data_IF_960108666950
#
_entry.id   IF_960108666950
#
_cell.length_a   1.000
_cell.length_b   1.000
_cell.length_c   1.000
_cell.angle_alpha   90.00
_cell.angle_beta   90.00
_cell.angle_gamma   90.00
#
_symmetry.space_group_name_H-M   'P 1'
#
loop_
_entity.id
_entity.type
_entity.pdbx_description
1 polymer ?
#
# COMPACT_ATOMS: atom_id res chain seq x y z
N UNK A 1 0.49 -10.27 -13.68
CA UNK A 1 0.32 -11.85 -12.49
C UNK A 1 1.01 -11.94 -11.41
N UNK A 2 1.11 -11.62 -10.44
CA UNK A 2 1.83 -12.72 -9.72
C UNK A 2 1.07 -13.11 -8.39
N UNK A 3 1.80 -14.57 -8.21
CA UNK A 3 1.09 -15.48 -7.29
C UNK A 3 1.98 -15.13 -5.42
N UNK A 4 0.89 -14.54 -4.73
CA UNK A 4 1.69 -14.18 -3.72
C UNK A 4 0.63 -15.09 -2.38
N UNK A 5 1.23 -15.46 -1.36
CA UNK A 5 1.01 -15.83 -0.70
C UNK A 5 0.82 -16.10 1.24
N UNK A 6 -0.21 -15.64 1.93
CA UNK A 6 -0.30 -14.77 3.50
C UNK A 6 -0.31 -16.14 4.04
N UNK A 7 -0.07 -16.57 5.17
CA UNK A 7 -0.49 -17.48 5.81
C UNK A 7 -0.18 -17.17 7.25
N UNK A 8 -1.04 -17.54 8.18
CA UNK A 8 -1.15 -17.78 9.82
C UNK A 8 -0.91 -18.86 10.37
N UNK A 9 -0.08 -18.79 11.52
CA UNK A 9 0.48 -19.75 12.53
C UNK A 9 -0.33 -20.05 13.56
N UNK A 10 -0.71 -20.89 14.09
CA UNK A 10 -1.08 -20.80 15.93
C UNK A 10 0.20 -20.80 16.32
N UNK A 11 0.65 -20.09 17.43
CA UNK A 11 1.82 -20.38 18.22
C UNK A 11 1.80 -21.83 19.04
N UNK A 12 2.69 -21.97 20.54
CA UNK A 12 2.36 -22.87 21.52
C UNK A 12 1.64 -23.24 22.00
N UNK A 13 -0.17 -22.58 21.83
CA UNK A 13 -1.00 -22.18 22.38
C UNK A 13 -2.40 -22.83 21.14
N UNK A 14 -2.96 -23.63 21.03
CA UNK A 14 -4.37 -23.68 20.12
C UNK A 14 -4.97 -22.46 20.36
N UNK A 15 -5.47 -21.91 19.41
CA UNK A 15 -6.75 -21.13 19.07
C UNK A 15 -8.17 -21.46 19.58
N UNK A 16 -8.86 -20.76 19.11
CA UNK A 16 -10.65 -21.32 20.08
C UNK A 16 -10.86 -21.57 18.87
N UNK A 17 -10.55 -21.21 17.34
CA UNK A 17 -10.87 -21.45 15.87
C UNK A 17 -10.07 -21.69 15.11
N UNK A 18 -10.18 -22.41 13.77
CA UNK A 18 -9.18 -22.15 12.71
C UNK A 18 -9.51 -20.74 12.48
N UNK A 19 -8.48 -20.19 11.57
CA UNK A 19 -8.34 -18.19 10.94
C UNK A 19 -10.15 -18.90 9.63
N UNK A 20 -10.60 -17.69 9.77
CA UNK A 20 -11.69 -17.60 8.63
C UNK A 20 -10.97 -16.36 7.57
N UNK A 21 -11.29 -16.38 6.51
CA UNK A 21 -10.88 -15.36 5.48
C UNK A 21 -10.80 -13.88 5.16
N UNK A 22 -11.69 -13.45 6.25
CA UNK A 22 -11.70 -12.54 7.09
C UNK A 22 -10.65 -11.74 8.70
N UNK A 23 -9.80 -12.99 8.59
CA UNK A 23 -8.65 -12.45 9.77
C UNK A 23 -7.77 -11.50 9.41
N UNK A 24 -7.40 -11.47 7.85
CA UNK A 24 -6.10 -10.64 7.40
C UNK A 24 -6.75 -10.60 5.57
N UNK A 25 -6.21 -9.50 5.37
CA UNK A 25 -6.24 -9.09 4.08
C UNK A 25 -5.03 -7.91 3.33
N UNK A 26 -4.66 -8.02 1.96
CA UNK A 26 -3.77 -7.21 2.00
C UNK A 26 -4.03 -5.61 2.57
N UNK A 27 -3.17 -4.65 2.49
CA UNK A 27 -3.25 -3.31 3.15
C UNK A 27 -3.81 -2.33 1.74
N UNK A 28 -3.89 -1.30 1.74
CA UNK A 28 -4.76 -0.69 0.75
C UNK A 28 -3.69 -0.76 -0.63
N UNK A 29 -3.96 -0.86 -2.09
CA UNK A 29 -2.83 -0.94 -3.25
C UNK A 29 -2.06 -2.08 -3.12
N UNK A 30 -2.66 -3.52 -3.60
CA UNK A 30 -1.50 -4.77 -4.32
C UNK A 30 -0.53 -4.11 -4.74
N UNK A 31 -0.14 -3.37 -5.12
CA UNK A 31 1.44 -2.81 -6.07
C UNK A 31 2.08 -2.72 -4.64
N UNK A 32 1.81 -2.26 -3.16
CA UNK A 32 2.48 -2.57 -1.81
C UNK A 32 3.20 -3.72 -2.03
N UNK A 33 3.20 -5.22 -2.44
CA UNK A 33 4.02 -6.02 -2.57
C UNK A 33 5.23 -6.04 -3.23
N UNK A 34 5.31 -5.07 -4.03
CA UNK A 34 6.59 -4.79 -4.74
C UNK A 34 7.12 -3.76 -4.40
N UNK A 35 8.73 -3.83 -3.14
CA UNK A 35 9.61 -2.94 -2.66
C UNK A 35 9.93 -2.10 -3.37
N UNK A 36 10.39 -2.90 -4.22
CA UNK A 36 11.16 -1.58 -5.93
C UNK A 36 11.28 -2.23 -7.32
N UNK A 37 11.49 -1.91 -8.21
CA UNK A 37 11.95 -2.81 -9.39
C UNK A 37 12.95 -1.83 -9.94
N UNK A 38 13.45 -2.87 -11.08
CA UNK A 38 13.85 -1.96 -12.19
C UNK A 38 13.96 -2.64 -13.33
N UNK A 39 14.37 -1.99 -13.96
CA UNK A 39 13.75 -1.77 -15.82
C UNK A 39 14.95 -1.46 -17.16
N UNK A 40 15.90 -2.47 -17.50
CA UNK A 40 16.34 -1.95 -18.60
C UNK A 40 15.91 -2.44 -19.87
N UNK A 41 15.57 -1.46 -20.72
CA UNK A 41 15.51 -1.53 -22.38
C UNK A 41 16.84 -1.71 -23.19
N UNK A 42 16.54 -2.72 -24.02
CA UNK A 42 17.85 -2.74 -24.91
C UNK A 42 19.23 -2.81 -24.16
N UNK A 43 19.66 -3.02 -23.04
CA UNK A 43 20.80 -3.39 -22.67
C UNK A 43 21.11 -1.92 -22.14
N UNK A 44 20.19 -1.05 -21.53
CA UNK A 44 20.22 0.53 -21.25
C UNK A 44 19.31 0.46 -19.43
N UNK A 45 20.08 0.41 -18.59
CA UNK A 45 19.05 0.56 -17.25
C UNK A 45 18.01 1.73 -17.27
N UNK A 46 17.09 2.12 -17.37
CA UNK A 46 16.54 3.10 -17.21
C UNK A 46 15.60 3.56 -15.93
N UNK A 47 15.03 2.26 -15.03
CA UNK A 47 14.80 1.92 -13.46
C UNK A 47 15.38 1.45 -12.94
N UNK A 48 16.45 2.38 -11.69
CA UNK A 48 17.28 1.72 -11.12
C UNK A 48 16.61 1.20 -9.61
N UNK A 49 16.45 0.00 -9.20
CA UNK A 49 16.02 -0.34 -7.55
C UNK A 49 16.60 0.64 -6.62
N UNK A 50 15.66 1.07 -5.65
CA UNK A 50 16.28 2.10 -4.58
C UNK A 50 15.12 1.83 -3.40
N UNK A 51 15.21 1.83 -2.21
CA UNK A 51 14.51 1.74 -1.53
C UNK A 51 13.35 3.06 -1.89
N UNK A 52 12.19 2.66 -0.97
CA UNK A 52 11.17 3.42 -0.78
C UNK A 52 10.46 4.56 -1.96
N UNK A 53 10.89 4.14 -3.21
CA UNK A 53 10.61 4.41 -4.16
C UNK A 53 8.85 4.28 -4.40
N UNK A 54 8.47 3.05 -3.83
CA UNK A 54 7.32 2.92 -3.94
C UNK A 54 5.95 3.26 -3.00
N UNK A 55 6.23 4.02 -2.31
CA UNK A 55 5.94 4.96 -1.18
C UNK A 55 5.01 6.31 -2.18
N UNK A 56 5.96 6.55 -3.12
CA UNK A 56 5.85 7.64 -3.90
C UNK A 56 4.50 7.15 -5.22
N UNK A 57 4.17 5.99 -5.05
CA UNK A 57 3.05 5.35 -5.95
C UNK A 57 2.16 5.32 -4.89
N UNK A 58 1.53 5.05 -3.50
CA UNK A 58 0.59 5.69 -2.67
C UNK A 58 0.04 7.16 -3.40
N UNK A 59 0.95 7.80 -3.07
CA UNK A 59 0.62 9.48 -3.51
C UNK A 59 0.55 9.73 -4.83
N UNK A 60 0.82 8.78 -5.79
CA UNK A 60 0.09 9.00 -7.04
C UNK A 60 -1.11 8.59 -7.23
N UNK A 61 -1.77 7.74 -6.52
CA UNK A 61 -2.86 6.57 -6.74
C UNK A 61 -3.96 7.77 -5.74
N UNK A 62 -3.94 8.42 -4.73
CA UNK A 62 -3.96 9.40 -3.53
C UNK A 62 -4.48 10.31 -4.13
N UNK A 63 -3.42 11.04 -5.49
CA UNK A 63 -3.88 11.99 -6.66
C UNK A 63 -4.27 12.45 -7.33
N UNK A 64 -4.69 11.12 -7.84
CA UNK A 64 -4.51 10.76 -9.80
C UNK A 64 -5.40 9.99 -9.87
N UNK A 65 -6.12 9.39 -8.86
CA UNK A 65 -7.05 8.40 -9.11
C UNK A 65 -8.50 9.16 -8.23
N UNK A 66 -9.71 8.51 -9.43
CA UNK A 66 -10.96 8.89 -9.19
C UNK A 66 -11.67 7.65 -8.15
N UNK A 67 -12.73 8.36 -7.43
CA UNK A 67 -13.71 7.86 -6.91
C UNK A 67 -14.42 6.83 -7.82
N UNK A 68 -14.68 6.74 -8.54
CA UNK A 68 -15.26 5.67 -9.90
C UNK A 68 -14.28 4.83 -10.60
N UNK A 69 -12.95 5.23 -10.18
CA UNK A 69 -11.49 4.16 -10.80
C UNK A 69 -11.77 3.24 -9.37
N UNK A 70 -11.81 3.53 -7.95
CA UNK A 70 -12.25 2.86 -6.88
C UNK A 70 -12.97 1.85 -7.34
N UNK A 71 -14.04 2.54 -7.80
CA UNK A 71 -15.43 1.58 -7.59
C UNK A 71 -15.48 0.67 -8.36
N UNK A 72 -15.18 0.50 -9.74
CA UNK A 72 -14.60 0.13 -10.41
C UNK A 72 -13.45 -1.29 -10.38
N UNK A 73 -12.33 -0.44 -10.29
CA UNK A 73 -11.20 -1.42 -10.28
C UNK A 73 -10.48 -1.91 -8.96
N UNK A 74 -10.83 -1.40 -7.64
CA UNK A 74 -10.96 -1.73 -6.49
C UNK A 74 -10.69 -3.07 -5.66
N UNK A 75 -11.52 -3.63 -6.20
CA UNK A 75 -11.59 -5.61 -5.77
C UNK A 75 -10.66 -5.64 -6.44
N UNK A 76 -9.95 -5.55 -7.61
CA UNK A 76 -8.62 -6.16 -8.16
C UNK A 76 -7.42 -5.61 -8.05
N UNK A 77 -7.63 -4.29 -7.26
CA UNK A 77 -5.96 -3.93 -6.95
C UNK A 77 -6.28 -3.78 -5.56
N UNK A 78 -7.18 -3.84 -4.53
CA UNK A 78 -7.06 -3.99 -3.44
C UNK A 78 -7.14 -2.46 -2.91
N UNK A 79 -7.44 -1.36 -3.76
CA UNK A 79 -7.32 -0.62 -3.47
C UNK A 79 -9.00 0.27 -2.84
N UNK A 80 -9.01 0.14 -1.49
CA UNK A 80 -9.96 1.00 -0.95
C UNK A 80 -9.55 1.73 0.04
N UNK A 81 -9.27 3.27 -0.06
CA UNK A 81 -8.35 4.05 1.16
C UNK A 81 -9.61 3.95 2.32
N UNK A 82 -8.55 3.56 3.39
CA UNK A 82 -8.75 3.64 4.64
C UNK A 82 -10.31 4.81 4.98
N UNK A 83 -11.23 4.71 6.12
CA UNK A 83 -12.21 5.53 6.81
C UNK A 83 -11.01 6.40 7.46
N UNK A 84 -10.85 8.08 8.16
CA UNK A 84 -11.22 8.60 8.88
C UNK A 84 -11.60 7.27 10.60
N UNK A 85 -10.87 7.52 11.13
CA UNK A 85 -11.18 7.35 12.89
C UNK A 85 -11.66 5.60 13.19
N UNK A 86 -10.93 4.88 12.99
CA UNK A 86 -10.87 3.31 13.26
C UNK A 86 -9.96 3.08 14.41
N UNK A 87 -10.17 2.60 15.51
CA UNK A 87 -8.42 1.80 16.61
C UNK A 87 -7.85 2.95 17.63
N UNK A 88 -6.38 2.35 17.56
CA UNK A 88 -5.79 3.33 18.76
C UNK A 88 -5.23 4.83 18.47
N UNK A 89 -5.52 5.35 17.57
CA UNK A 89 -4.97 6.38 16.59
C UNK A 89 -4.11 6.18 15.78
N UNK A 90 -3.65 4.97 15.74
CA UNK A 90 -1.87 4.34 14.89
C UNK A 90 -2.18 3.27 13.92
N UNK A 91 -3.12 2.15 14.55
CA UNK A 91 -3.73 1.03 14.48
C UNK A 91 -5.30 1.09 13.68
N UNK A 92 -5.53 0.67 12.24
CA UNK A 92 -6.79 0.82 11.48
C UNK A 92 -7.24 -0.27 11.21
N UNK A 93 -7.26 -1.32 12.03
CA UNK A 93 -7.87 -2.86 11.71
C UNK A 93 -9.10 -3.26 11.98
N UNK A 94 -9.89 -1.48 12.89
CA UNK A 94 -11.38 -2.39 13.18
C UNK A 94 -12.48 -2.67 12.00
N UNK A 95 -12.31 -3.78 11.76
CA UNK A 95 -13.99 -3.74 10.66
C UNK A 95 -14.87 -3.59 10.76
N UNK A 96 -15.33 -3.27 12.00
CA UNK A 96 -17.37 -3.61 12.11
C UNK A 96 -16.82 -2.70 13.96
N UNK A 97 -17.89 -1.84 13.94
CA UNK A 97 -18.20 -1.20 15.19
C UNK A 97 -19.68 -1.53 15.79
N UNK A 98 -19.57 -2.53 17.25
CA UNK A 98 -20.77 -2.67 17.38
C UNK A 98 -21.99 -1.51 18.33
N UNK A 99 -21.23 -0.77 18.56
CA UNK A 99 -21.72 0.50 18.46
C UNK A 99 -21.38 2.51 18.05
N UNK A 100 -22.55 3.23 17.80
CA UNK A 100 -22.26 4.50 17.87
C UNK A 100 -22.46 4.93 19.15
N UNK A 101 -21.87 4.71 19.74
CA UNK A 101 -21.65 5.26 21.47
C UNK A 101 -21.17 6.78 21.27
N UNK A 102 -22.36 7.90 21.57
CA UNK A 102 -22.01 9.15 21.91
C UNK A 102 -21.32 9.36 23.16
N UNK A 103 -20.29 8.85 23.98
CA UNK A 103 -19.88 9.09 24.79
C UNK A 103 -19.36 10.55 24.78
N UNK A 104 -19.67 11.16 26.54
CA UNK A 104 -18.96 12.39 27.10
C UNK A 104 -17.79 12.43 26.72
N UNK A 105 -17.43 13.75 25.98
CA UNK A 105 -16.45 14.28 25.55
C UNK A 105 -14.61 13.54 24.85
N UNK A 106 -14.80 12.30 24.86
CA UNK A 106 -14.28 12.19 23.80
C UNK A 106 -14.31 12.35 22.49
N UNK A 107 -13.36 12.91 21.89
CA UNK A 107 -13.55 12.82 20.33
C UNK A 107 -13.36 11.96 19.44
N UNK A 108 -13.25 10.71 19.82
CA UNK A 108 -13.54 9.21 19.58
C UNK A 108 -14.75 8.69 18.95
N UNK A 109 -15.12 8.98 17.80
CA UNK A 109 -16.27 8.11 17.07
C UNK A 109 -15.41 6.67 16.60
N UNK A 110 -15.37 5.79 16.94
CA UNK A 110 -15.02 4.53 16.51
C UNK A 110 -16.34 4.19 15.42
N UNK A 111 -15.59 4.62 14.00
CA UNK A 111 -16.32 4.25 12.56
C UNK A 111 -15.55 3.31 12.34
N UNK A 112 -16.59 2.31 11.85
CA UNK A 112 -15.74 1.05 11.05
C UNK A 112 -14.40 1.69 10.32
N UNK A 113 -13.82 0.70 9.74
CA UNK A 113 -12.31 0.88 8.52
C UNK A 113 -13.47 0.32 7.16
N UNK A 114 -14.31 0.85 6.81
CA UNK A 114 -15.29 0.68 5.24
C UNK A 114 -14.09 0.12 4.01
N UNK A 115 -13.06 1.45 4.00
CA UNK A 115 -11.99 0.37 3.63
C UNK A 115 -11.47 -0.98 3.16
N UNK A 116 -10.99 -0.92 4.81
CA UNK A 116 -10.65 -2.56 4.96
C UNK A 116 -11.31 -3.68 5.50
N UNK A 117 -13.20 -2.95 5.61
CA UNK A 117 -13.94 -4.26 5.27
C UNK A 117 -13.93 -4.54 3.46
N UNK A 118 -14.16 -3.24 2.62
CA UNK A 118 -14.16 -4.16 1.31
C UNK A 118 -12.79 -4.69 0.54
N UNK A 119 -11.43 -4.44 0.97
CA UNK A 119 -10.23 -5.20 1.47
C UNK A 119 -10.62 -6.68 2.01
N UNK A 120 -11.52 -6.71 2.85
CA UNK A 120 -11.43 -8.22 3.37
C UNK A 120 -12.39 -8.98 2.39
N UNK A 121 -13.76 -8.20 2.25
CA UNK A 121 -14.46 -9.03 0.99
C UNK A 121 -13.80 -9.34 -0.25
N UNK A 122 -12.64 -8.50 -0.70
CA UNK A 122 -11.77 -8.70 -1.41
C UNK A 122 -11.22 -10.30 -2.19
N UNK A 123 -10.78 -10.41 -0.57
CA UNK A 123 -10.41 -11.59 -0.36
C UNK A 123 -10.33 -12.89 -1.47
N UNK A 124 -9.52 -13.62 -1.54
CA UNK A 124 -9.87 -14.94 -2.06
C UNK A 124 -11.42 -15.73 -1.37
N UNK A 125 -11.82 -16.54 -2.58
CA UNK A 125 -12.65 -17.14 -2.11
C UNK A 125 -12.49 -18.58 -1.30
N UNK A 126 -13.63 -19.09 -0.15
CA UNK A 126 -12.73 -20.58 -0.03
C UNK A 126 -12.89 -21.50 -0.66
N UNK A 127 -11.50 -22.46 -0.49
CA UNK A 127 -11.47 -23.21 -1.58
C UNK A 127 -12.05 -24.43 0.08
N UNK A 128 -11.81 -25.68 -0.86
CA UNK A 128 -12.38 -27.27 0.30
C UNK A 128 -13.35 -26.77 0.87
N UNK A 129 -14.26 -25.93 1.31
CA UNK A 129 -16.20 -25.61 1.49
C UNK A 129 -17.32 -25.70 0.92
N UNK A 130 -18.12 -26.61 1.24
CA UNK A 130 -19.22 -25.99 0.60
C UNK A 130 -19.88 -24.89 0.69
N UNK A 131 -20.10 -24.22 -0.59
CA UNK A 131 -21.01 -23.27 -0.25
C UNK A 131 -22.17 -22.74 -1.20
N UNK A 132 -22.33 -24.12 -2.01
CA UNK A 132 -23.27 -24.13 -2.86
C UNK A 132 -24.85 -23.57 -2.50
N UNK A 133 -25.00 -23.68 -0.93
CA UNK A 133 -26.13 -22.37 -0.68
C UNK A 133 -25.89 -21.00 0.11
N UNK A 134 -24.77 -20.89 -0.40
CA UNK A 134 -24.53 -19.21 0.17
C UNK A 134 -24.50 -18.51 -1.03
N UNK A 135 -24.43 -17.12 -0.41
CA UNK A 135 -24.25 -15.73 -1.54
C UNK A 135 -22.96 -14.70 -1.46
N UNK A 136 -21.59 -15.30 -2.30
CA UNK A 136 -21.86 -15.97 -3.69
C UNK A 136 -21.77 -17.14 -3.25
N UNK A 137 -22.41 -18.16 -3.92
CA UNK A 137 -21.95 -19.39 -4.24
C UNK A 137 -20.74 -20.00 -4.77
N UNK A 138 -20.03 -20.44 -4.46
CA UNK A 138 -18.44 -20.82 -5.16
C UNK A 138 -18.63 -22.57 -5.13
N UNK A 139 -19.78 -23.68 -5.37
CA UNK A 139 -20.38 -24.56 -5.32
C UNK A 139 -20.08 -25.20 -3.88
N UNK A 140 -20.07 -26.52 -4.38
CA UNK A 140 -19.77 -27.88 -3.11
C UNK A 140 -17.90 -27.65 -3.00
N UNK A 141 -17.74 -27.92 -1.65
CA UNK A 141 -16.12 -28.44 -1.50
C UNK A 141 -15.22 -28.64 -2.37
N UNK A 142 -15.44 -29.80 -3.08
CA UNK A 142 -14.79 -29.99 -4.27
C UNK A 142 -14.38 -28.98 -5.74
N UNK A 143 -15.56 -28.53 -5.88
CA UNK A 143 -15.85 -27.71 -6.97
C UNK A 143 -15.26 -26.48 -6.60
N UNK A 144 -15.38 -26.10 -5.25
CA UNK A 144 -14.69 -24.91 -4.72
C UNK A 144 -13.32 -24.35 -5.13
N UNK A 145 -12.44 -25.60 -5.10
CA UNK A 145 -10.83 -25.36 -5.05
C UNK A 145 -10.88 -25.09 -6.88
N UNK A 146 -12.05 -25.32 -7.73
CA UNK A 146 -11.59 -25.62 -9.49
C UNK A 146 -12.17 -24.14 -9.53
N UNK A 147 -13.31 -23.70 -8.84
CA UNK A 147 -13.68 -22.41 -9.23
C UNK A 147 -12.43 -21.40 -8.88
N UNK A 148 -12.43 -21.87 -7.52
CA UNK A 148 -11.05 -20.30 -7.37
C UNK A 148 -9.90 -20.16 -8.49
N UNK A 149 -9.37 -21.95 -8.91
CA UNK A 149 -8.45 -21.65 -9.94
C UNK A 149 -9.11 -21.14 -11.63
N UNK A 150 -10.26 -21.49 -11.36
CA UNK A 150 -10.72 -20.96 -13.07
C UNK A 150 -10.74 -19.31 -12.70
N UNK A 151 -11.55 -19.01 -11.64
CA UNK A 151 -11.55 -17.45 -11.81
C UNK A 151 -10.34 -16.34 -11.43
N UNK A 152 -9.27 -17.19 -11.11
CA UNK A 152 -7.56 -16.49 -11.23
C UNK A 152 -7.33 -15.40 -10.11
N UNK A 153 -7.94 -15.66 -9.27
CA UNK A 153 -8.92 -14.75 -8.19
C UNK A 153 -7.72 -15.26 -6.39
N UNK A 154 -7.18 -16.60 -6.79
CA UNK A 154 -6.75 -17.07 -5.88
C UNK A 154 -7.75 -17.71 -5.10
N UNK A 155 -6.87 -18.17 -3.59
CA UNK A 155 -7.97 -19.24 -2.90
C UNK A 155 -8.08 -18.96 -1.19
N UNK A 156 -8.66 -18.86 -0.77
CA UNK A 156 -8.44 -19.23 0.92
C UNK A 156 -8.59 -20.65 1.46
N UNK A 157 -7.56 -21.12 2.30
CA UNK A 157 -7.83 -22.50 2.86
C UNK A 157 -7.98 -22.49 4.11
N UNK A 158 -9.38 -22.84 4.99
CA UNK A 158 -8.97 -22.77 6.51
C UNK A 158 -8.39 -24.05 6.99
N UNK A 159 -7.14 -23.49 8.19
CA UNK A 159 -6.70 -24.01 9.02
C UNK A 159 -6.93 -24.90 9.82
N UNK A 160 -6.32 -25.03 10.79
CA UNK A 160 -6.69 -25.80 12.08
C UNK A 160 -6.31 -24.67 13.49
N UNK A 161 -7.47 -25.17 14.68
CA UNK A 161 -7.33 -24.26 16.00
C UNK A 161 -6.14 -25.17 17.03
N UNK A 162 -5.27 -25.59 15.99
CA UNK A 162 -4.48 -26.76 16.68
C UNK A 162 -2.69 -25.91 16.93
N UNK A 163 -2.49 -26.01 18.23
CA UNK A 163 -0.75 -25.17 18.67
C UNK A 163 0.36 -26.16 17.55
N UNK A 164 0.92 -24.51 16.84
CA UNK A 164 2.28 -24.81 15.71
C UNK A 164 1.52 -25.44 14.27
N UNK A 165 0.13 -25.37 14.30
CA UNK A 165 -0.80 -25.72 12.77
C UNK A 165 -0.95 -24.16 12.09
N UNK A 166 -1.13 -24.81 10.68
CA UNK A 166 -1.49 -23.30 9.96
C UNK A 166 -2.75 -23.19 10.64
N UNK A 167 -3.28 -21.93 10.79
CA UNK A 167 -4.45 -21.08 11.07
C UNK A 167 -5.29 -21.05 9.96
N UNK A 168 -4.74 -20.44 8.96
CA UNK A 168 -5.16 -20.19 7.80
C UNK A 168 -4.22 -19.44 6.96
N UNK A 169 -4.39 -19.93 5.25
CA UNK A 169 -4.06 -19.40 4.19
C UNK A 169 -4.25 -18.56 3.14
N UNK A 170 -4.30 -17.88 2.58
CA UNK A 170 -4.56 -16.70 1.94
C UNK A 170 -4.03 -16.90 0.47
N UNK A 171 -4.09 -17.31 -0.30
CA UNK A 171 -3.69 -17.55 -1.98
C UNK A 171 -3.97 -16.72 -2.87
N UNK A 172 -3.12 -15.63 -2.84
CA UNK A 172 -3.75 -14.27 -4.31
C UNK A 172 -3.34 -14.83 -5.63
N UNK A 173 -3.44 -14.15 -6.32
CA UNK A 173 -3.29 -13.62 -7.69
C UNK A 173 -3.50 -12.19 -7.91
N UNK A 174 -2.44 -12.08 -7.93
CA UNK A 174 -2.10 -10.49 -8.20
C UNK A 174 -2.48 -9.76 -9.25
N UNK A 175 -2.88 -8.75 -9.72
CA UNK A 175 -2.89 -8.65 -10.88
C UNK A 175 -2.48 -6.78 -10.72
N UNK A 176 -1.54 -6.68 -10.98
CA UNK A 176 -0.76 -5.38 -10.57
C UNK A 176 -0.35 -4.52 -12.02
N UNK A 177 -0.88 -3.35 -12.36
CA UNK A 177 -0.62 -3.14 -13.40
C UNK A 177 0.80 -1.91 -13.76
N UNK A 178 1.55 -2.83 -14.39
CA UNK A 178 3.08 -1.85 -14.80
C UNK A 178 2.87 0.06 -14.22
N UNK A 179 1.71 0.56 -14.60
CA UNK A 179 1.52 2.16 -14.55
C UNK A 179 1.42 2.42 -12.82
N UNK A 180 0.98 1.15 -12.65
CA UNK A 180 0.42 1.57 -10.71
C UNK A 180 2.02 1.58 -10.63
N UNK A 181 3.08 0.80 -10.68
CA UNK A 181 4.56 0.46 -10.13
C UNK A 181 5.34 1.48 -10.84
N UNK A 182 5.38 2.39 -12.24
CA UNK A 182 6.37 3.22 -12.32
C UNK A 182 5.26 3.87 -13.70
N UNK A 183 5.49 5.28 -13.48
CA UNK A 183 4.85 5.82 -14.86
C UNK A 183 5.54 6.33 -16.04
N UNK A 184 6.44 5.52 -16.31
CA UNK A 184 7.67 5.15 -17.22
C UNK A 184 6.58 4.50 -18.80
N UNK A 185 5.80 3.45 -17.91
CA UNK A 185 4.94 2.43 -18.45
C UNK A 185 3.79 3.36 -19.24
N UNK A 186 3.20 4.63 -18.80
CA UNK A 186 2.48 5.33 -19.71
C UNK A 186 3.44 5.92 -20.68
N UNK A 187 4.54 6.35 -20.85
CA UNK A 187 5.06 6.84 -21.93
C UNK A 187 5.83 6.07 -22.34
N UNK A 188 6.27 5.04 -22.45
CA UNK A 188 6.84 3.93 -23.55
C UNK A 188 5.68 3.83 -24.79
N UNK A 189 6.42 4.42 -25.96
CA UNK A 189 5.48 4.13 -26.85
C UNK A 189 5.43 2.97 -27.73
N UNK A 190 4.55 2.42 -28.66
CA UNK A 190 4.67 1.13 -29.59
C UNK A 190 6.58 0.80 -29.87
N UNK A 191 7.07 -0.29 -29.10
CA UNK A 191 8.34 -0.71 -29.96
C UNK A 191 8.65 -1.89 -30.43
N UNK A 192 9.24 -1.85 -31.66
CA UNK A 192 9.40 -2.58 -32.46
C UNK A 192 10.97 -4.07 -31.59
N UNK A 193 10.05 -5.00 -31.57
CA UNK A 193 11.24 -6.10 -30.62
C UNK A 193 11.98 -5.69 -29.60
N UNK A 194 11.73 -5.04 -28.60
CA UNK A 194 12.06 -3.92 -26.97
C UNK A 194 12.72 -5.70 -26.50
N UNK A 195 13.82 -5.24 -26.17
CA UNK A 195 14.55 -6.21 -25.46
C UNK A 195 14.29 -5.68 -24.11
N UNK A 196 13.25 -6.30 -22.87
CA UNK A 196 12.72 -5.70 -21.69
C UNK A 196 13.41 -6.89 -20.71
N UNK A 197 14.03 -6.39 -19.60
CA UNK A 197 14.29 -6.67 -18.47
C UNK A 197 14.08 -6.48 -17.33
N UNK A 198 12.51 -6.73 -16.69
CA UNK A 198 12.18 -6.43 -15.56
C UNK A 198 12.27 -7.56 -14.33
N UNK A 199 13.06 -6.63 -13.50
CA UNK A 199 13.20 -7.09 -12.38
C UNK A 199 12.31 -6.56 -10.91
N UNK A 200 11.80 -7.26 -10.10
CA UNK A 200 11.04 -6.75 -8.87
C UNK A 200 11.89 -7.01 -7.36
N UNK A 201 11.79 -6.72 -7.05
CA UNK A 201 11.89 -7.04 -5.18
C UNK A 201 10.59 -7.37 -4.81
N UNK A 202 10.26 -8.32 -4.13
CA UNK A 202 8.86 -8.61 -3.46
C UNK A 202 9.15 -8.36 -2.15
N UNK A 203 8.23 -8.09 -1.35
CA UNK A 203 8.04 -7.86 -0.01
C UNK A 203 7.65 -9.27 0.49
N UNK A 204 8.60 -9.57 1.52
CA UNK A 204 9.02 -11.50 2.17
C UNK A 204 8.67 -10.95 3.49
N UNK A 205 8.18 -11.45 4.35
CA UNK A 205 8.53 -11.18 5.89
C UNK A 205 7.23 -12.00 6.85
N UNK A 206 7.31 -11.86 8.00
CA UNK A 206 6.87 -12.42 9.12
C UNK A 206 6.76 -11.90 10.07
N UNK A 207 5.48 -11.38 10.57
CA UNK A 207 5.21 -10.70 12.02
C UNK A 207 4.99 -11.66 13.15
N UNK A 208 5.50 -11.86 15.08
CA UNK A 208 4.88 -12.14 15.88
C UNK A 208 4.05 -11.54 16.64
N UNK A 209 2.95 -11.77 16.77
CA UNK A 209 1.94 -11.46 17.42
C UNK A 209 1.49 -12.10 18.88
N UNK A 210 1.38 -11.07 20.03
CA UNK A 210 1.18 -11.48 21.20
C UNK A 210 0.09 -10.80 21.94
N UNK A 211 -0.92 -11.91 22.12
CA UNK A 211 -1.97 -11.92 23.00
C UNK A 211 -2.09 -12.00 24.19
N UNK A 212 -3.22 -11.27 24.93
CA UNK A 212 -3.06 -10.82 26.22
C UNK A 212 -3.96 -11.78 26.89
N UNK A 213 -4.34 -11.59 28.29
CA UNK A 213 -5.85 -12.56 28.86
C UNK A 213 -7.11 -11.56 28.66
N UNK A 214 -7.25 -10.86 27.99
CA UNK A 214 -7.80 -10.03 27.06
C UNK A 214 -8.49 -9.72 25.66
N UNK A 215 -7.12 -10.83 25.15
CA UNK A 215 -7.42 -10.88 23.75
C UNK A 215 -6.83 -9.57 22.99
N UNK A 216 -6.34 -8.93 23.45
CA UNK A 216 -5.94 -7.76 23.15
C UNK A 216 -4.19 -8.12 22.32
N UNK A 217 -4.31 -7.52 21.13
CA UNK A 217 -3.11 -8.11 20.07
C UNK A 217 -2.11 -6.89 20.38
N UNK A 218 -0.65 -7.40 20.60
CA UNK A 218 0.38 -6.73 20.68
C UNK A 218 1.32 -7.28 19.44
N UNK A 219 2.04 -6.58 18.84
CA UNK A 219 3.18 -6.72 17.71
C UNK A 219 4.80 -7.02 18.64
N UNK A 220 5.00 -8.56 18.81
CA UNK A 220 6.18 -9.12 19.28
C UNK A 220 7.34 -8.47 18.61
N UNK A 221 6.96 -8.50 17.31
CA UNK A 221 8.27 -8.58 15.97
C UNK A 221 7.85 -8.69 14.61
N UNK A 222 8.87 -8.21 13.41
CA UNK A 222 8.57 -8.09 12.34
C UNK A 222 9.54 -8.23 11.64
N UNK A 223 10.19 -9.24 10.73
CA UNK A 223 11.31 -9.81 10.08
C UNK A 223 11.03 -9.86 9.02
N UNK A 224 11.94 -8.95 8.13
CA UNK A 224 11.42 -8.91 6.49
C UNK A 224 12.51 -9.18 5.90
N UNK A 225 12.26 -10.73 5.54
CA UNK A 225 13.57 -11.36 4.52
C UNK A 225 13.66 -10.71 2.90
N UNK A 226 12.75 -9.58 2.79
CA UNK A 226 12.96 -8.68 1.40
C UNK A 226 12.15 -7.70 1.48
N UNK A 227 12.36 -6.71 1.61
CA UNK A 227 12.28 -5.49 1.00
C UNK A 227 12.00 -4.68 2.40
N UNK A 228 11.22 -3.66 2.70
CA UNK A 228 10.91 -2.73 3.66
C UNK A 228 9.70 -2.84 4.39
N UNK A 229 8.28 -2.74 3.91
CA UNK A 229 7.43 -3.15 4.07
C UNK A 229 6.62 -4.45 4.47
N UNK A 230 5.28 -4.22 5.69
CA UNK A 230 4.53 -5.47 5.88
C UNK A 230 3.51 -4.91 4.46
N UNK A 231 3.21 -5.62 3.45
CA UNK A 231 1.68 -5.71 2.86
C UNK A 231 0.38 -6.07 3.21
N UNK A 232 0.72 -6.66 4.66
CA UNK A 232 -0.65 -7.78 4.67
C UNK A 232 -1.20 -6.94 6.23
N UNK A 233 -2.67 -6.70 6.24
CA UNK A 233 -3.36 -6.09 7.72
C UNK A 233 -3.73 -7.17 8.19
N UNK A 234 -3.94 -7.25 9.33
CA UNK A 234 -4.54 -8.08 10.22
C UNK A 234 -5.79 -7.54 11.35
N UNK A 235 -7.04 -8.04 11.15
CA UNK A 235 -8.27 -7.50 11.89
C UNK A 235 -8.15 -7.14 13.42
N UNK A 236 -8.42 -6.73 13.90
CA UNK A 236 -8.58 -6.33 15.54
C UNK A 236 -9.40 -7.55 15.97
N UNK A 237 -9.03 -8.00 17.65
CA UNK A 237 -9.57 -9.07 17.96
C UNK A 237 -10.96 -8.71 19.46
N UNK A 238 -11.35 -7.17 19.17
CA UNK A 238 -12.43 -6.55 19.91
C UNK A 238 -13.75 -7.10 19.38
N UNK A 239 -14.67 -7.52 20.33
CA UNK A 239 -15.97 -8.25 19.79
C UNK A 239 -16.38 -7.07 19.09
N UNK A 240 -17.00 -8.17 18.29
CA UNK A 240 -17.85 -7.99 16.93
C UNK A 240 -16.57 -7.74 15.75
N UNK A 241 -15.69 -8.33 15.82
CA UNK A 241 -14.08 -8.05 14.64
C UNK A 241 -14.22 -9.48 14.30
N UNK A 242 -13.51 -9.62 13.18
CA UNK A 242 -12.97 -10.83 12.40
C UNK A 242 -12.50 -11.64 13.38
N UNK A 243 -11.44 -11.45 14.01
CA UNK A 243 -10.51 -12.22 14.75
C UNK A 243 -10.75 -12.62 16.53
N UNK A 244 -11.89 -12.13 16.99
CA UNK A 244 -12.57 -12.32 18.00
C UNK A 244 -13.07 -13.82 17.99
N UNK A 245 -13.88 -14.34 17.39
CA UNK A 245 -14.38 -15.39 18.02
C UNK A 245 -13.17 -16.86 17.38
N UNK A 246 -11.74 -16.12 16.80
CA UNK A 246 -11.02 -16.93 16.17
C UNK A 246 -9.99 -16.92 17.45
N UNK A 247 -9.68 -16.08 18.39
CA UNK A 247 -8.55 -16.20 19.53
C UNK A 247 -9.07 -16.85 20.45
N UNK A 248 -7.82 -17.11 20.88
CA UNK A 248 -7.83 -18.01 22.41
C UNK A 248 -7.35 -16.76 23.53
N UNK A 249 -7.87 -16.89 24.68
CA UNK A 249 -6.86 -16.13 25.80
C UNK A 249 -5.35 -16.28 25.81
N UNK A 250 -4.92 -15.33 26.04
CA UNK A 250 -3.15 -15.75 26.07
C UNK A 250 -2.88 -16.27 24.56
N UNK A 251 -3.23 -16.90 23.37
CA UNK A 251 -3.03 -17.62 22.39
C UNK A 251 -2.15 -16.78 21.36
N UNK A 252 -0.68 -16.30 21.13
CA UNK A 252 -0.28 -15.79 20.48
C UNK A 252 -0.40 -16.93 18.84
N UNK A 253 -0.51 -16.15 17.74
CA UNK A 253 0.21 -16.52 16.35
C UNK A 253 1.13 -15.65 15.56
N UNK A 254 1.40 -16.23 14.56
CA UNK A 254 2.17 -15.04 13.57
C UNK A 254 2.07 -15.30 12.10
N UNK A 255 2.27 -14.22 11.43
CA UNK A 255 1.81 -14.15 9.74
C UNK A 255 3.00 -13.85 9.16
N UNK A 256 2.94 -14.56 8.25
CA UNK A 256 3.75 -14.59 7.05
C UNK A 256 3.41 -14.20 5.55
N UNK A 257 4.27 -13.92 4.76
CA UNK A 257 3.69 -13.10 3.80
C UNK A 257 5.21 -13.34 2.37
N UNK A 258 4.71 -13.88 1.45
CA UNK A 258 5.84 -13.79 0.33
C UNK A 258 5.16 -14.32 -1.11
N UNK A 259 6.08 -13.86 -2.02
CA UNK A 259 5.52 -14.47 -3.64
C UNK A 259 5.76 -15.78 -3.51
N UNK A 260 4.74 -16.62 -3.33
CA UNK A 260 4.56 -18.00 -3.65
C UNK A 260 4.63 -18.88 -2.73
N UNK A 261 5.66 -19.05 -1.92
CA UNK A 261 5.94 -19.09 -0.84
C UNK A 261 6.34 -18.13 0.36
N UNK A 262 6.66 -18.94 1.50
CA UNK A 262 7.02 -17.91 2.27
C UNK A 262 7.63 -18.83 3.75
N UNK A 263 8.29 -17.97 4.77
CA UNK A 263 9.17 -18.83 6.28
C UNK A 263 8.23 -19.72 6.71
N UNK A 264 6.89 -19.79 6.91
CA UNK A 264 5.94 -20.87 7.71
C UNK A 264 5.86 -22.02 6.56
N UNK A 265 5.83 -21.65 5.37
CA UNK A 265 5.73 -22.86 4.26
C UNK A 265 6.96 -22.25 3.30
N UNK A 266 7.74 -22.90 3.20
CA UNK A 266 8.92 -22.90 1.86
C UNK A 266 8.74 -23.61 1.18
N UNK A 267 7.92 -24.55 0.91
CA UNK A 267 7.62 -25.10 -0.19
C UNK A 267 6.36 -24.74 -1.25
N UNK A 268 6.53 -25.10 -2.68
CA UNK A 268 5.67 -24.34 -3.01
C UNK A 268 4.27 -25.56 -3.38
N UNK A 269 2.72 -24.91 -3.30
CA UNK A 269 1.92 -25.60 -3.54
C UNK A 269 1.36 -24.99 -4.78
N UNK A 270 1.16 -25.88 -5.63
CA UNK A 270 0.08 -25.26 -6.99
C UNK A 270 -1.02 -25.62 -6.31
N UNK A 271 -1.52 -26.19 -5.70
CA UNK A 271 -3.45 -27.14 -5.89
C UNK A 271 -4.22 -25.59 -5.86
N UNK A 272 -3.48 -24.41 -4.88
CA UNK A 272 -4.71 -23.10 -4.95
C UNK A 272 -4.18 -21.70 -5.82
N UNK A 273 -3.15 -22.16 -6.88
CA UNK A 273 -2.73 -20.73 -7.27
C UNK A 273 -2.64 -21.57 -8.92
N UNK A 274 -3.28 -21.25 -10.21
CA UNK A 274 -3.39 -21.41 -11.49
C UNK A 274 -1.84 -21.58 -11.71
N UNK A 275 -0.87 -20.99 -11.43
CA UNK A 275 0.28 -20.61 -11.54
C UNK A 275 1.44 -20.21 -10.89
N UNK A 276 2.77 -21.18 -10.70
CA UNK A 276 3.30 -20.69 -9.09
C UNK A 276 4.42 -20.29 -10.12
N UNK A 277 4.44 -19.52 -10.91
CA UNK A 277 5.60 -18.11 -11.71
C UNK A 277 4.88 -17.38 -11.85
N UNK A 278 5.35 -15.58 -11.70
CA UNK A 278 4.99 -14.78 -12.22
C UNK A 278 4.81 -14.56 -13.82
N UNK A 279 3.53 -13.89 -14.36
CA UNK A 279 2.99 -13.72 -15.61
C UNK A 279 3.03 -12.22 -16.00
N UNK A 280 3.80 -11.55 -16.71
CA UNK A 280 3.83 -10.26 -17.34
C UNK A 280 2.80 -10.89 -18.68
N UNK A 281 1.47 -9.97 -19.13
CA UNK A 281 0.75 -9.96 -19.67
C UNK A 281 0.50 -8.62 -20.91
N UNK A 282 1.02 -8.43 -21.70
CA UNK A 282 1.02 -7.61 -22.74
C UNK A 282 0.21 -7.52 -23.78
N UNK A 283 -0.40 -6.65 -24.30
CA UNK A 283 -1.16 -6.67 -25.47
C UNK A 283 -0.16 -6.70 -27.01
N UNK A 284 -0.80 -7.76 -27.47
CA UNK A 284 -0.47 -7.86 -29.01
C UNK A 284 -1.25 -7.06 -29.94
N UNK A 285 -0.88 -5.64 -30.70
CA UNK A 285 -1.38 -5.11 -31.76
C UNK A 285 -1.52 -5.37 -32.76
N UNK A 286 -2.60 -5.54 -33.29
CA UNK A 286 -1.86 -5.71 -35.28
C UNK A 286 -2.22 -4.47 -35.67
N UNK A 287 -1.49 -4.10 -36.64
CA UNK A 287 -1.22 -2.57 -37.21
C UNK A 287 -1.41 -3.02 -38.48
N UNK A 288 -2.24 -1.82 -38.92
CA UNK A 288 -3.20 -2.35 -40.48
C UNK A 288 -1.76 -1.49 -41.22
N UNK A 289 -0.92 -0.69 -41.06
CA UNK A 289 0.07 -0.05 -41.33
C UNK A 289 1.40 -0.06 -40.48
N UNK A 290 2.67 -0.82 -40.30
CA UNK A 290 3.11 -0.83 -39.22
C UNK A 290 4.51 -0.05 -39.86
N UNK A 291 4.44 0.66 -41.13
CA UNK A 291 5.79 1.39 -41.35
C UNK A 291 5.58 3.14 -40.74
N UNK A 292 3.89 3.38 -40.41
CA UNK A 292 3.82 4.45 -39.79
C UNK A 292 4.11 4.89 -38.18
N UNK A 293 4.07 3.68 -37.78
CA UNK A 293 4.90 3.85 -36.15
C UNK A 293 6.22 3.82 -36.25
N UNK A 294 6.72 2.98 -37.21
CA UNK A 294 8.28 2.89 -37.00
C UNK A 294 8.85 4.39 -37.32
N UNK A 295 8.43 4.86 -38.25
CA UNK A 295 8.89 6.81 -38.57
C UNK A 295 8.47 7.28 -37.59
N UNK A 296 7.46 7.42 -36.49
CA UNK A 296 6.86 7.95 -35.70
C UNK A 296 8.34 7.91 -34.35
N UNK A 297 8.52 6.26 -34.05
CA UNK A 297 9.70 5.66 -33.27
C UNK A 297 11.02 6.89 -33.37
N UNK A 298 11.05 7.19 -35.01
CA UNK A 298 12.68 8.31 -35.26
C UNK A 298 12.46 9.52 -34.90
N UNK A 299 11.16 10.13 -34.55
CA UNK A 299 10.64 11.22 -33.95
C UNK A 299 10.18 11.52 -32.86
N UNK A 300 9.86 10.73 -31.63
CA UNK A 300 9.94 10.65 -30.62
C UNK A 300 11.09 10.00 -29.74
N UNK A 301 12.40 10.73 -30.49
CA UNK A 301 13.90 10.19 -29.68
C UNK A 301 13.82 10.66 -27.95
N UNK A 302 12.92 10.66 -27.50
CA UNK A 302 13.43 11.17 -25.96
C UNK A 302 11.66 10.79 -25.42
N UNK A 303 11.74 9.96 -24.62
CA UNK A 303 10.47 8.97 -23.50
C UNK A 303 10.98 10.28 -22.17
N UNK A 304 10.23 11.32 -21.71
CA UNK A 304 10.22 11.85 -20.15
C UNK A 304 8.78 11.63 -19.43
N UNK A 305 9.77 10.97 -18.19
CA UNK A 305 8.58 10.51 -17.09
C UNK A 305 9.08 10.84 -15.78
N UNK A 306 8.15 11.22 -14.79
CA UNK A 306 8.85 11.96 -13.57
C UNK A 306 9.31 10.44 -12.63
N UNK A 307 10.36 10.59 -12.29
CA UNK A 307 10.91 9.82 -11.23
C UNK A 307 10.81 10.64 -9.73
N UNK A 308 11.03 9.28 -8.55
CA UNK A 308 10.62 9.93 -7.52
C UNK A 308 12.74 9.70 -6.79
N UNK A 309 13.04 10.22 -6.20
CA UNK A 309 13.99 9.74 -5.03
C UNK A 309 13.60 9.91 -3.74
N UNK A 310 13.42 8.99 -3.05
CA UNK A 310 12.90 8.45 -1.74
C UNK A 310 14.11 8.54 -0.60
N UNK A 311 14.12 9.12 0.35
CA UNK A 311 14.74 9.21 1.75
C UNK A 311 14.19 8.86 3.02
N UNK A 312 14.86 8.49 4.02
CA UNK A 312 14.14 8.00 5.41
C UNK A 312 14.52 8.55 6.40
N UNK A 313 13.89 9.50 7.09
CA UNK A 313 14.74 10.49 8.18
C UNK A 313 14.39 10.21 9.36
N UNK A 314 15.39 10.01 10.34
CA UNK A 314 14.91 9.24 11.93
C UNK A 314 14.56 10.42 12.76
N UNK A 315 14.50 11.81 12.49
CA UNK A 315 14.35 12.92 12.44
C UNK A 315 12.46 13.04 13.28
N UNK A 316 12.50 13.31 14.69
CA UNK A 316 11.01 13.38 15.49
C UNK A 316 10.31 15.20 14.76
N UNK A 317 9.65 15.05 13.86
CA UNK A 317 8.80 16.03 13.79
C UNK A 317 7.83 16.07 13.78
N UNK A 318 7.08 17.09 14.32
CA UNK A 318 5.48 17.11 14.08
C UNK A 318 5.08 17.23 15.55
N UNK A 319 3.44 17.71 15.91
CA UNK A 319 3.02 17.13 17.12
C UNK A 319 1.76 15.75 16.89
N UNK A 320 1.89 14.85 17.70
CA UNK A 320 0.20 13.98 17.18
C UNK A 320 -0.19 13.91 18.34
N UNK A 321 -1.01 12.07 18.84
CA UNK A 321 -1.08 11.87 20.27
C UNK A 321 -0.56 12.66 21.77
N UNK A 322 0.23 13.12 21.77
CA UNK A 322 0.93 13.45 22.79
C UNK A 322 1.15 15.00 23.03
N UNK A 323 1.09 15.70 24.00
CA UNK A 323 1.32 16.73 24.06
C UNK A 323 2.94 17.10 24.18
N UNK A 324 3.54 15.44 24.68
CA UNK A 324 5.21 15.33 25.32
C UNK A 324 5.89 15.20 23.52
N UNK A 325 5.41 15.81 22.58
CA UNK A 325 5.93 15.34 21.63
C UNK A 325 6.98 16.35 21.13
N UNK A 326 8.00 16.01 21.06
CA UNK A 326 9.53 16.69 19.96
C UNK A 326 8.80 17.26 18.63
N UNK A 327 8.53 18.42 18.48
CA UNK A 327 8.03 19.13 17.29
C UNK A 327 9.40 20.02 16.89
N UNK A 328 10.26 19.31 16.62
CA UNK A 328 11.30 19.93 15.70
C UNK A 328 11.32 20.28 14.55
N UNK A 329 11.45 21.30 13.91
CA UNK A 329 11.40 22.06 12.83
C UNK A 329 11.78 20.70 11.89
N UNK A 330 11.41 20.91 10.33
CA UNK A 330 11.83 20.12 9.61
C UNK A 330 12.70 21.07 8.46
N UNK A 331 13.62 21.07 8.01
CA UNK A 331 14.25 21.99 6.86
C UNK A 331 14.70 21.02 6.58
N UNK A 332 14.34 20.57 5.11
CA UNK A 332 14.64 20.05 4.03
C UNK A 332 16.21 20.66 2.92
N UNK A 333 17.02 20.42 3.10
CA UNK A 333 17.90 21.01 2.13
C UNK A 333 18.04 19.83 0.90
N UNK A 334 18.06 20.47 -0.38
CA UNK A 334 18.49 19.38 -1.62
C UNK A 334 19.49 20.72 -2.21
N UNK A 335 20.22 19.16 -2.84
CA UNK A 335 21.58 20.27 -3.80
C UNK A 335 21.07 20.96 -4.56
N UNK A 336 21.36 21.95 -4.94
CA UNK A 336 21.52 22.78 -6.68
C UNK A 336 22.07 21.78 -7.50
N UNK A 337 22.45 20.96 -7.72
CA UNK A 337 22.67 19.78 -8.65
C UNK A 337 21.02 19.47 -8.91
N UNK A 338 20.46 19.38 -8.22
CA UNK A 338 18.97 18.85 -8.66
C UNK A 338 18.32 19.60 -9.28
N UNK A 339 18.58 19.26 -10.82
CA UNK A 339 17.70 20.00 -11.92
C UNK A 339 16.46 19.23 -12.21
N UNK A 340 15.41 20.37 -12.74
CA UNK A 340 14.27 19.89 -12.84
C UNK A 340 13.02 19.22 -12.21
N UNK A 341 13.28 19.16 -10.87
CA UNK A 341 12.57 18.55 -9.88
C UNK A 341 11.13 19.32 -9.75
N UNK A 342 10.21 18.58 -9.43
CA UNK A 342 8.67 19.26 -9.78
C UNK A 342 8.22 19.72 -8.43
N UNK A 343 7.76 18.42 -7.33
CA UNK A 343 7.65 18.64 -6.23
C UNK A 343 8.26 18.10 -4.98
N UNK A 344 8.57 18.50 -3.96
CA UNK A 344 8.61 17.25 -2.95
C UNK A 344 7.45 17.02 -2.03
N UNK A 345 7.52 15.63 -1.35
CA UNK A 345 6.89 15.43 -0.44
C UNK A 345 7.13 14.81 0.29
N UNK A 346 6.20 15.00 1.82
CA UNK A 346 6.61 14.93 3.25
C UNK A 346 5.40 13.69 3.72
N UNK A 347 5.94 12.64 4.04
CA UNK A 347 5.39 11.68 4.17
C UNK A 347 5.42 11.32 6.21
N UNK A 348 4.75 11.77 7.03
CA UNK A 348 5.39 11.63 8.54
C UNK A 348 4.70 10.44 8.79
N UNK A 349 5.23 9.54 9.45
CA UNK A 349 5.31 8.00 9.93
C UNK A 349 5.18 8.03 11.45
N UNK A 350 4.44 7.07 12.23
CA UNK A 350 4.50 7.17 14.12
C UNK A 350 5.63 6.16 13.72
N UNK A 351 6.26 6.89 15.02
CA UNK A 351 7.97 6.76 15.56
C UNK A 351 7.86 5.21 16.32
N UNK A 352 6.78 5.40 17.44
CA UNK A 352 6.48 4.31 18.20
C UNK A 352 5.18 4.46 18.89
N UNK A 353 3.94 3.91 18.87
CA UNK A 353 3.24 4.32 19.98
C UNK A 353 2.06 2.84 19.90
N UNK A 354 1.54 2.65 20.62
CA UNK A 354 0.41 1.86 21.30
C UNK A 354 0.59 0.10 20.71
N UNK A 355 0.00 -1.07 19.93
CA UNK A 355 -0.13 -1.89 19.76
C UNK A 355 1.23 -2.62 19.46
N UNK A 356 1.66 -1.97 19.11
CA UNK A 356 3.44 -2.32 18.12
C UNK A 356 5.05 -1.72 18.62
N UNK A 357 4.67 -1.07 19.78
CA UNK A 357 5.89 -0.02 20.75
C UNK A 357 6.80 -1.09 20.42
N UNK A 358 6.48 -2.40 21.15
CA UNK A 358 7.61 -3.89 22.32
C UNK A 358 7.92 -3.90 20.78
N UNK A 359 7.85 -3.76 19.24
CA UNK A 359 8.40 -4.86 18.06
C UNK A 359 9.53 -3.81 18.01
N UNK A 360 9.65 -2.40 18.09
CA UNK A 360 10.77 -1.44 17.89
C UNK A 360 10.83 -1.45 16.38
N UNK A 361 9.77 -1.12 15.53
CA UNK A 361 9.39 -1.39 14.05
C UNK A 361 8.82 0.29 13.30
N UNK A 362 9.04 0.38 12.50
CA UNK A 362 8.62 1.40 11.46
C UNK A 362 6.95 1.30 11.60
N UNK A 363 6.12 1.86 11.54
CA UNK A 363 4.60 1.80 11.14
C UNK A 363 4.11 1.34 10.02
N UNK A 364 4.93 1.37 8.55
CA UNK A 364 4.52 0.54 7.68
C UNK A 364 4.98 -0.80 7.62
N UNK A 365 5.90 -1.34 8.48
CA UNK A 365 6.09 -2.65 9.00
C UNK A 365 5.48 -3.39 9.98
N UNK A 366 4.31 -2.70 10.44
CA UNK A 366 3.62 -3.35 11.26
C UNK A 366 1.80 -4.13 10.21
N UNK A 367 1.31 -5.11 10.86
CA UNK A 367 0.63 -5.69 10.04
C UNK A 367 -1.33 -4.75 10.92
N UNK A 368 -0.73 -4.33 11.87
CA UNK A 368 -1.87 -3.88 12.74
C UNK A 368 -2.04 -2.30 12.04
N UNK A 369 -1.71 -1.35 11.27
CA UNK A 369 -1.84 -0.21 10.25
C UNK A 369 -1.79 -0.51 9.03
N UNK A 370 -2.17 0.70 8.34
CA UNK A 370 -2.62 0.46 6.44
C UNK A 370 -1.46 1.36 6.05
N UNK A 371 -0.30 1.90 6.90
CA UNK A 371 0.86 2.44 6.27
C UNK A 371 1.37 1.39 5.11
N UNK A 372 1.87 1.85 4.20
CA UNK A 372 2.22 3.36 3.83
C UNK A 372 1.28 3.91 2.96
N UNK A 373 0.18 2.97 3.11
CA UNK A 373 -1.23 4.04 2.19
C UNK A 373 -1.51 5.27 3.21
N UNK A 374 -1.68 5.07 4.79
CA UNK A 374 -2.20 6.28 5.65
C UNK A 374 -0.55 6.55 6.01
N UNK A 375 -0.84 7.41 6.42
CA UNK A 375 0.14 8.67 7.42
C UNK A 375 -0.11 8.30 8.96
N UNK A 376 0.98 8.95 9.56
CA UNK A 376 0.62 9.02 10.90
C UNK A 376 -0.84 10.14 11.09
N UNK A 377 -1.62 9.53 11.86
CA UNK A 377 -3.01 10.21 11.85
C UNK A 377 -2.97 11.45 12.92
N UNK A 378 -3.80 12.79 12.32
CA UNK A 378 -3.41 14.13 13.20
C UNK A 378 -1.98 14.49 13.48
N UNK A 379 -1.13 13.96 12.45
CA UNK A 379 0.57 14.59 12.69
C UNK A 379 0.11 15.93 12.19
N UNK A 380 0.46 17.02 13.06
CA UNK A 380 1.10 18.66 12.79
C UNK A 380 2.53 18.87 12.79
N UNK A 381 3.25 18.87 11.59
CA UNK A 381 4.37 19.18 11.54
C UNK A 381 4.04 20.64 11.17
N UNK A 382 4.75 21.84 12.61
CA UNK A 382 5.05 23.14 12.40
C UNK A 382 6.27 23.10 12.13
N UNK A 383 6.11 24.85 10.65
CA UNK A 383 7.66 25.15 10.11
C UNK A 383 8.17 24.48 9.11
N UNK A 384 7.31 23.43 8.07
CA UNK A 384 7.86 22.98 7.01
C UNK A 384 8.37 23.54 5.80
N UNK A 385 9.71 23.57 5.72
CA UNK A 385 10.19 24.39 4.73
C UNK A 385 11.26 23.42 3.78
N UNK A 386 11.45 23.97 2.52
CA UNK A 386 11.83 23.24 1.49
C UNK A 386 12.99 23.79 0.70
N UNK A 387 14.21 23.74 0.61
CA UNK A 387 14.71 24.50 -0.08
C UNK A 387 15.92 24.00 -1.15
N UNK A 388 16.12 24.14 -2.21
CA UNK A 388 17.35 23.55 -3.23
C UNK A 388 18.17 24.97 -3.07
N UNK A 389 19.78 24.39 -3.07
CA UNK A 389 20.38 25.25 -2.47
C UNK A 389 20.26 26.47 -1.63
N UNK A 390 20.28 27.15 -2.24
CA UNK A 390 20.08 28.42 -1.54
C UNK A 390 18.41 29.28 -1.37
N UNK A 391 17.99 28.50 -2.42
CA UNK A 391 16.14 29.27 -2.53
C UNK A 391 15.29 28.75 -1.88
N UNK A 392 15.34 28.94 -1.05
CA UNK A 392 13.43 28.90 -0.20
C UNK A 392 12.43 28.52 -1.08
N UNK A 393 11.72 27.79 -1.12
CA UNK A 393 10.10 27.43 -1.84
C UNK A 393 9.27 28.11 -0.84
N UNK A 394 9.21 28.58 0.36
CA UNK A 394 8.53 29.41 1.27
C UNK A 394 9.30 31.05 1.81
N UNK A 395 8.77 31.41 1.61
CA UNK A 395 9.54 32.73 1.95
C UNK A 395 9.62 32.74 3.30
N UNK A 396 8.58 32.05 4.40
CA UNK A 396 8.35 31.89 5.70
C UNK A 396 8.39 30.52 5.94
N UNK A 397 8.50 29.43 7.00
CA UNK A 397 8.11 28.79 7.42
C UNK A 397 6.99 28.97 7.45
N UNK A 398 5.66 27.67 7.28
CA UNK A 398 4.40 28.38 7.94
C UNK A 398 4.05 26.72 8.62
N UNK A 399 2.66 27.14 8.87
CA UNK A 399 2.04 25.79 9.22
C UNK A 399 0.78 25.15 8.53
N UNK A 400 1.31 24.34 7.74
CA UNK A 400 0.55 23.91 6.72
C UNK A 400 -0.54 22.93 6.89
N UNK A 401 -1.73 24.07 6.15
CA UNK A 401 -3.11 23.20 6.55
C UNK A 401 -4.10 22.81 5.25
N UNK A 402 -5.06 22.47 4.72
CA UNK A 402 -6.05 21.72 4.09
C UNK A 402 -5.72 22.76 2.69
N UNK A 403 -6.01 24.01 3.05
CA UNK A 403 -6.19 25.01 1.77
C UNK A 403 -4.63 25.20 1.38
N UNK A 404 -3.77 24.77 1.71
CA UNK A 404 -2.58 24.92 1.51
C UNK A 404 -1.87 23.50 1.01
N UNK A 405 -2.45 22.34 1.12
CA UNK A 405 -2.21 20.83 0.58
C UNK A 405 -3.31 21.07 -0.83
N UNK A 406 -4.55 21.41 -0.97
CA UNK A 406 -5.33 21.63 -1.89
C UNK A 406 -4.22 22.59 -3.00
N UNK A 407 -4.35 23.36 -2.91
CA UNK A 407 -3.01 24.38 -4.04
C UNK A 407 -1.99 23.51 -4.59
N UNK A 408 -1.20 22.96 -3.90
CA UNK A 408 -0.21 22.38 -4.33
C UNK A 408 -0.55 20.98 -5.16
N UNK A 409 -1.64 20.33 -4.25
CA UNK A 409 -1.85 18.86 -5.17
C UNK A 409 -2.62 19.01 -6.44
N UNK A 410 -3.60 20.68 -6.57
CA UNK A 410 -4.27 20.98 -7.70
C UNK A 410 -2.80 20.64 -9.26
N UNK A 411 -1.74 21.02 -8.35
CA UNK A 411 -0.27 21.30 -9.71
C UNK A 411 0.11 19.98 -10.24
N UNK A 412 0.22 18.45 -9.40
CA UNK A 412 1.21 18.00 -9.52
C UNK A 412 0.17 16.44 -10.54
N UNK A 413 -1.38 16.89 -10.35
CA UNK A 413 -2.29 15.77 -11.50
C UNK A 413 -3.61 16.20 -11.76
N UNK A 414 -3.83 17.11 -11.10
CA UNK A 414 -5.36 17.45 -11.33
C UNK A 414 -5.80 17.71 -12.75
N UNK A 415 -6.80 17.83 -12.95
CA UNK A 415 -7.99 17.95 -14.67
C UNK A 415 -7.71 19.15 -14.58
N UNK A 416 -7.09 20.18 -15.58
CA UNK A 416 -7.65 21.93 -15.66
C UNK A 416 -6.94 22.64 -14.59
N UNK A 417 -5.86 22.28 -13.47
CA UNK A 417 -5.48 22.59 -11.83
C UNK A 417 -6.73 22.68 -11.14
N UNK A 418 -7.72 21.36 -11.42
CA UNK A 418 -8.94 21.74 -10.51
C UNK A 418 -10.02 22.88 -10.78
N UNK A 419 -9.89 23.32 -12.14
CA UNK A 419 -11.13 24.63 -11.99
C UNK A 419 -12.33 24.02 -12.80
N UNK A 420 -12.26 23.13 -12.77
CA UNK A 420 -13.83 22.66 -13.57
C UNK A 420 -14.14 21.45 -12.29
N UNK A 421 -14.99 21.45 -11.82
CA UNK A 421 -16.13 20.92 -10.66
C UNK A 421 -16.55 19.58 -11.15
N UNK A 422 -16.71 19.45 -12.21
CA UNK A 422 -17.01 18.36 -13.24
C UNK A 422 -15.93 16.72 -13.42
N UNK A 423 -14.84 17.52 -13.28
CA UNK A 423 -14.05 16.51 -13.62
C UNK A 423 -12.45 16.42 -12.53
N UNK A 424 -13.36 15.97 -11.24
CA UNK A 424 -12.00 16.22 -10.41
C UNK A 424 -11.44 14.81 -10.29
N UNK A 425 -10.22 14.85 -9.95
CA UNK A 425 -8.77 13.68 -9.56
C UNK A 425 -8.82 13.50 -8.22
N UNK A 426 -8.29 13.16 -7.42
CA UNK A 426 -7.77 12.46 -5.98
C UNK A 426 -8.80 11.92 -5.29
N UNK A 427 -8.25 11.11 -4.15
CA UNK A 427 -9.13 10.54 -3.31
C UNK A 427 -8.73 10.70 -1.91
N UNK A 428 -8.25 11.85 -1.72
CA UNK A 428 -8.33 12.61 -0.38
C UNK A 428 -8.86 13.80 -0.25
N UNK A 429 -10.51 13.89 0.67
CA UNK A 429 -10.74 14.76 1.12
C UNK A 429 -10.63 15.78 2.33
N UNK A 430 -11.01 16.47 3.01
CA UNK A 430 -10.05 17.36 4.20
C UNK A 430 -10.31 16.54 5.60
N UNK A 431 -11.47 15.35 5.68
CA UNK A 431 -11.47 14.61 6.38
C UNK A 431 -10.74 13.53 6.36
N UNK A 432 -10.41 12.89 5.27
CA UNK A 432 -9.23 12.09 5.22
C UNK A 432 -7.56 12.48 5.27
N UNK A 433 -7.30 13.80 4.42
CA UNK A 433 -6.33 14.49 4.55
C UNK A 433 -6.10 14.42 6.07
N UNK A 434 -6.82 15.13 6.82
CA UNK A 434 -6.48 15.47 8.17
C UNK A 434 -6.31 14.22 9.14
N UNK A 435 -7.04 13.42 9.03
CA UNK A 435 -7.22 12.39 10.36
C UNK A 435 -6.51 10.85 9.71
N UNK A 436 -5.81 10.85 8.55
CA UNK A 436 -5.37 9.90 8.17
C UNK A 436 -4.33 9.71 6.96
N UNK A 437 -4.28 10.78 6.23
CA UNK A 437 -3.13 11.43 5.16
C UNK A 437 -2.60 12.75 5.20
N UNK A 438 -2.19 13.03 6.37
CA UNK A 438 -1.29 14.52 5.98
C UNK A 438 0.10 14.43 5.38
N UNK A 439 0.26 14.42 4.47
CA UNK A 439 1.11 14.61 3.59
C UNK A 439 1.37 15.72 3.44
N UNK A 440 2.52 16.36 3.30
CA UNK A 440 3.03 17.88 3.08
C UNK A 440 3.53 18.05 1.88
N UNK A 441 3.25 18.91 0.53
CA UNK A 441 3.53 18.94 -0.81
C UNK A 441 3.96 20.53 -0.79
N UNK A 442 5.58 20.74 -1.04
CA UNK A 442 6.24 21.85 -1.61
C UNK A 442 5.96 21.17 -3.71
N UNK A 443 5.87 22.81 -4.24
CA UNK A 443 5.88 22.75 -5.55
C UNK A 443 7.15 23.65 -5.97
N UNK A 444 8.47 22.68 -6.30
CA UNK A 444 9.80 23.20 -5.88
C UNK A 444 9.75 23.36 -7.68
N UNK A 445 9.07 23.68 -9.03
CA UNK A 445 9.39 23.33 -10.05
C UNK A 445 10.07 24.46 -10.49
N UNK A 446 9.81 25.82 -9.77
CA UNK A 446 10.25 27.34 -9.37
C UNK A 446 11.46 27.38 -9.49
N UNK A 447 12.16 26.70 -8.56
CA UNK A 447 13.43 26.68 -7.92
C UNK A 447 14.55 25.77 -8.45
N UNK A 448 14.12 25.08 -9.94
CA UNK A 448 15.54 24.44 -10.61
C UNK A 448 14.72 24.87 -11.93
N UNK A 449 16.14 24.82 -12.54
CA UNK A 449 16.39 25.31 -14.12
C UNK A 449 15.77 23.71 -14.88
N UNK A 450 15.03 24.14 -15.85
CA UNK A 450 15.18 22.91 -16.58
C UNK A 450 16.28 22.53 -17.33
N UNK A 451 15.87 20.77 -17.15
CA UNK A 451 17.23 19.91 -17.77
C UNK A 451 17.00 20.35 -19.35
N UNK A 452 18.34 20.61 -19.82
CA UNK A 452 18.39 20.58 -21.44
C UNK A 452 19.26 20.14 -21.76
N UNK A 453 18.76 18.67 -22.70
CA UNK A 453 19.77 17.82 -23.78
C UNK A 453 21.21 18.25 -23.69
N UNK A 454 22.11 18.35 -23.18
CA UNK A 454 23.38 18.40 -23.31
C UNK A 454 23.72 18.55 -24.72
N UNK A 455 23.77 19.05 -25.61
CA UNK A 455 24.01 19.00 -27.31
C UNK A 455 25.23 19.00 -27.37
N UNK A 456 25.94 17.91 -27.08
CA UNK A 456 27.29 17.99 -26.90
C UNK A 456 27.76 18.24 -28.49
N UNK A 457 29.10 19.30 -28.38
CA UNK A 457 29.89 19.74 -29.65
C UNK A 457 30.20 18.35 -30.28
#
# INVERSE_FOLDING_TARGET
MLPYKDLMKNGGTAQTAAANRFCATLKCGNWNVIDSMSLELSGKTVVSMADYKLFWNNVRAQTGYSTSHVEKHGAESFLFPDAATSGDGYSNNTAFSSSVSAQTATATASVSNDGFVKRLLSNPPNAGADSSAAWPSTGAAAAATTIANQTSRGAFVAGAAIANEIMGMWNHMLKIKLTELHPIFKEIDLMANPQIRLRFRVNQGTAAISVDGGMNMSLSSTMLASGNVCPVMISLAATGNLMAAVLAVSAGFSIAWGAVVNSLEPSIDGTYMPFTTARLYVPFVHLENPQAIISMMIASSAVRYNDCYAQWFYQRAGTGKQTTQFNAAFDLQLSASVKNAKYVVLLPFAEQTGSFASAAVQEFQSPFDTAPWTLQPGSSIRNFNVCIGSQQCFDISHDYDFHRFTNEVSKLGAINGDITPELVNGLLDYQTWSLTNRMLIADVSRLTEKDFPDSGC
#
